data_IF_369437609783
#
_entry.id   IF_369437609783
#
_cell.length_a   1.000
_cell.length_b   1.000
_cell.length_c   1.000
_cell.angle_alpha   90.00
_cell.angle_beta   90.00
_cell.angle_gamma   90.00
#
_symmetry.space_group_name_H-M   'P 1'
#
loop_
_entity.id
_entity.type
_entity.pdbx_description
1 polymer ?
#
# COMPACT_ATOMS: atom_id res chain seq x y z
N UNK A 1 -9.73 -3.80 -6.41
CA UNK A 1 -8.93 -3.56 -5.55
C UNK A 1 -7.67 -3.18 -6.39
N UNK A 2 -6.82 -2.19 -6.25
CA UNK A 2 -5.90 -2.13 -7.29
C UNK A 2 -4.61 -3.02 -6.68
N UNK A 3 -4.17 -3.80 -7.82
CA UNK A 3 -3.48 -5.05 -7.17
C UNK A 3 -1.71 -4.76 -7.78
N UNK A 4 -1.02 -4.63 -6.57
CA UNK A 4 0.08 -4.37 -6.83
C UNK A 4 1.11 -5.02 -8.53
N UNK A 5 1.12 -6.40 -8.15
CA UNK A 5 1.06 -7.08 -9.45
C UNK A 5 0.60 -6.50 -10.72
N UNK A 6 -0.06 -5.72 -10.62
CA UNK A 6 -0.84 -4.84 -12.47
C UNK A 6 -0.62 -4.06 -11.93
N UNK A 7 0.06 -3.39 -11.19
CA UNK A 7 1.23 -2.02 -11.31
C UNK A 7 2.44 -2.20 -12.04
N UNK A 8 3.52 -3.29 -11.21
CA UNK A 8 4.44 -3.82 -11.63
C UNK A 8 4.75 -3.84 -13.18
N UNK A 9 3.33 -4.96 -13.58
CA UNK A 9 3.49 -5.22 -14.64
C UNK A 9 3.47 -4.32 -15.71
N UNK A 10 2.63 -3.03 -15.54
CA UNK A 10 2.12 -1.96 -16.21
C UNK A 10 2.89 -0.97 -16.19
N UNK A 11 3.97 -1.24 -15.13
CA UNK A 11 5.76 -0.01 -14.91
C UNK A 11 6.91 -0.89 -15.95
N UNK A 12 6.54 -1.90 -16.18
CA UNK A 12 7.43 -2.51 -16.58
C UNK A 12 7.54 -2.37 -18.63
N UNK A 13 6.25 -2.22 -19.40
CA UNK A 13 5.89 -1.69 -20.21
C UNK A 13 6.41 -0.05 -20.15
N UNK A 14 5.54 0.27 -19.20
CA UNK A 14 5.77 2.17 -19.05
C UNK A 14 6.93 2.46 -18.85
N UNK A 15 7.82 1.95 -18.23
CA UNK A 15 9.22 2.46 -17.88
C UNK A 15 10.14 2.61 -18.93
N UNK A 16 10.25 1.51 -20.01
CA UNK A 16 10.64 1.67 -21.41
C UNK A 16 10.67 2.71 -21.88
N UNK A 17 12.00 3.20 -22.45
CA UNK A 17 12.78 4.24 -23.28
C UNK A 17 12.50 3.96 -24.92
N UNK A 18 11.49 4.23 -25.75
CA UNK A 18 11.88 3.69 -26.94
C UNK A 18 12.18 4.96 -27.88
N UNK A 19 12.78 4.65 -29.33
CA UNK A 19 13.36 5.48 -30.20
C UNK A 19 11.49 6.19 -30.68
N UNK A 20 10.99 7.19 -31.43
CA UNK A 20 12.29 8.12 -31.34
C UNK A 20 11.51 8.81 -29.83
N UNK A 21 12.60 9.70 -29.67
CA UNK A 21 13.12 10.11 -28.07
C UNK A 21 11.92 11.09 -28.09
N UNK A 22 12.09 12.18 -28.80
CA UNK A 22 10.94 13.36 -29.14
C UNK A 22 9.42 12.79 -28.09
N UNK A 23 9.18 11.77 -28.95
CA UNK A 23 7.83 10.70 -28.27
C UNK A 23 7.55 10.62 -26.75
N UNK A 24 8.92 9.90 -27.19
CA UNK A 24 9.00 9.37 -25.57
C UNK A 24 8.98 10.83 -24.25
N UNK A 25 9.63 11.53 -24.79
CA UNK A 25 9.81 12.83 -23.94
C UNK A 25 8.28 13.54 -23.49
N UNK A 26 7.54 13.08 -24.90
CA UNK A 26 6.15 13.93 -25.02
C UNK A 26 4.56 13.00 -24.02
N UNK A 27 5.26 11.72 -23.56
CA UNK A 27 5.02 10.41 -23.42
C UNK A 27 4.94 10.49 -21.40
N UNK A 28 6.27 11.18 -21.35
CA UNK A 28 6.49 10.98 -19.83
C UNK A 28 5.63 11.77 -18.63
N UNK A 29 4.99 12.80 -19.63
CA UNK A 29 4.03 13.99 -18.45
C UNK A 29 2.55 12.81 -18.19
N UNK A 30 2.29 11.70 -19.48
CA UNK A 30 1.14 11.62 -19.17
C UNK A 30 1.42 10.18 -18.39
N UNK A 31 2.11 9.61 -18.41
CA UNK A 31 2.50 8.53 -17.31
C UNK A 31 3.08 8.89 -15.90
N UNK A 32 3.61 9.88 -15.74
CA UNK A 32 3.26 10.44 -14.14
C UNK A 32 2.07 11.05 -13.91
N UNK A 33 0.99 11.61 -14.40
CA UNK A 33 -0.28 11.54 -14.47
C UNK A 33 -0.94 10.72 -13.77
N UNK A 34 -0.76 9.46 -14.82
CA UNK A 34 -1.69 8.25 -14.75
C UNK A 34 -1.08 7.39 -13.31
N UNK A 35 0.47 7.57 -12.78
CA UNK A 35 1.19 7.04 -11.58
C UNK A 35 0.76 7.84 -10.49
N UNK A 36 0.63 9.03 -10.52
CA UNK A 36 0.18 9.90 -9.37
C UNK A 36 -0.97 10.01 -9.40
N UNK A 37 -2.14 9.77 -10.01
CA UNK A 37 -3.67 9.24 -9.34
C UNK A 37 -3.54 8.17 -8.65
N UNK A 38 -2.74 6.83 -9.46
CA UNK A 38 -2.64 5.82 -8.52
C UNK A 38 -2.34 5.60 -7.18
N UNK A 39 -0.94 6.72 -7.36
CA UNK A 39 -0.47 6.95 -5.63
C UNK A 39 -1.50 7.71 -4.96
N UNK A 40 -2.44 8.42 -5.28
CA UNK A 40 -2.99 9.33 -4.27
C UNK A 40 -4.21 8.63 -3.75
N UNK A 41 -4.64 7.57 -4.85
CA UNK A 41 -5.80 6.63 -4.13
C UNK A 41 -4.95 5.53 -3.26
N UNK A 42 -3.82 4.71 -3.81
CA UNK A 42 -3.26 4.30 -2.68
C UNK A 42 -3.21 5.03 -1.14
N UNK A 43 -2.88 6.00 -1.11
CA UNK A 43 -2.39 6.72 -0.25
C UNK A 43 -3.85 7.14 0.68
N UNK A 44 -5.18 7.14 -0.32
CA UNK A 44 -6.23 7.55 0.54
C UNK A 44 -6.69 5.92 1.10
N UNK A 45 -6.41 4.54 0.48
CA UNK A 45 -7.07 3.61 0.92
C UNK A 45 -5.77 2.92 2.23
N UNK A 46 -4.62 3.52 2.16
CA UNK A 46 -4.05 3.06 3.66
C UNK A 46 -4.51 4.03 4.42
N UNK A 47 -5.30 5.86 4.15
CA UNK A 47 -5.36 5.92 5.10
C UNK A 47 -6.88 5.44 6.34
N UNK A 48 -7.59 4.85 4.88
CA UNK A 48 -8.63 4.70 5.81
C UNK A 48 -8.79 3.25 6.10
N UNK A 49 -7.71 2.45 6.07
CA UNK A 49 -7.22 0.95 6.21
C UNK A 49 -6.46 1.03 7.59
N UNK A 50 -5.94 1.76 8.29
CA UNK A 50 -5.39 2.55 9.34
C UNK A 50 -6.78 3.19 10.16
N UNK A 51 -7.64 3.37 10.05
CA UNK A 51 -8.85 4.07 10.44
C UNK A 51 -9.48 3.01 10.71
N UNK A 52 -9.97 2.05 10.33
CA UNK A 52 -10.54 1.43 9.97
C UNK A 52 -9.91 0.07 11.35
N UNK A 53 -8.71 -0.19 11.44
CA UNK A 53 -7.63 -1.11 11.89
C UNK A 53 -7.94 -0.32 13.51
N UNK A 54 -8.03 1.22 13.62
CA UNK A 54 -8.23 1.55 14.85
C UNK A 54 -9.17 1.79 15.64
N UNK A 55 -10.48 1.09 15.13
CA UNK A 55 -11.96 1.04 15.68
C UNK A 55 -11.77 -0.35 15.75
N UNK A 56 -10.97 -1.53 15.20
CA UNK A 56 -10.88 -2.78 15.13
C UNK A 56 -10.26 -3.20 16.43
N UNK A 57 -9.16 -2.46 16.88
CA UNK A 57 -8.29 -2.02 17.80
C UNK A 57 -9.08 -2.14 19.28
N UNK A 58 -10.11 -1.20 19.44
CA UNK A 58 -10.81 -0.76 19.90
C UNK A 58 -11.55 -1.32 20.80
N UNK A 59 -12.36 -2.18 19.44
CA UNK A 59 -13.31 -3.12 20.12
C UNK A 59 -13.36 -4.60 20.25
N UNK A 60 -11.94 -4.75 20.05
CA UNK A 60 -11.44 -6.06 20.07
C UNK A 60 -11.03 -5.68 21.87
N UNK A 61 -10.00 -4.34 22.24
CA UNK A 61 -9.69 -4.45 23.23
C UNK A 61 -11.16 -4.10 24.53
N UNK A 62 -12.10 -3.63 24.01
CA UNK A 62 -13.35 -3.65 24.60
C UNK A 62 -13.97 -5.40 24.89
N UNK A 63 -14.02 -6.34 23.35
CA UNK A 63 -14.40 -7.65 23.76
C UNK A 63 -13.00 -8.49 24.69
N UNK A 64 -11.78 -8.19 24.89
CA UNK A 64 -10.95 -9.44 25.50
C UNK A 64 -11.18 -8.66 27.43
N UNK A 65 -11.63 -7.11 27.77
CA UNK A 65 -11.81 -6.93 28.64
C UNK A 65 -13.04 -7.13 29.07
N UNK A 66 -14.03 -8.03 28.35
CA UNK A 66 -14.94 -8.21 28.70
C UNK A 66 -16.30 -7.08 29.16
N UNK A 67 -16.12 -6.02 28.38
CA UNK A 67 -16.94 -5.03 28.26
C UNK A 67 -17.63 -4.60 27.26
N UNK A 68 -17.78 -5.45 26.20
CA UNK A 68 -18.39 -5.57 25.15
C UNK A 68 -19.96 -6.60 25.49
N UNK A 69 -20.72 -5.91 25.01
CA UNK A 69 -22.17 -6.86 25.31
C UNK A 69 -22.41 -8.00 24.97
N UNK A 70 -22.88 -8.94 25.10
CA UNK A 70 -23.08 -10.36 24.48
C UNK A 70 -24.22 -10.45 23.47
N UNK A 71 -24.58 -9.38 22.46
CA UNK A 71 -25.26 -8.66 21.33
C UNK A 71 -24.43 -8.44 20.55
N UNK A 72 -23.63 -7.15 20.81
CA UNK A 72 -22.06 -6.45 20.18
C UNK A 72 -21.54 -7.83 19.83
N UNK A 73 -21.29 -8.73 20.50
CA UNK A 73 -20.05 -10.16 20.17
C UNK A 73 -21.64 -11.03 18.75
N UNK A 74 -22.40 -11.54 19.05
CA UNK A 74 -23.38 -12.28 18.46
C UNK A 74 -23.32 -11.25 17.15
N UNK A 75 -23.07 -9.47 16.74
CA UNK A 75 -23.22 -8.91 15.75
C UNK A 75 -22.09 -9.04 14.93
N UNK A 76 -20.93 -9.17 15.79
CA UNK A 76 -19.80 -9.46 15.30
C UNK A 76 -19.33 -10.85 14.71
N UNK A 77 -19.96 -11.44 15.26
CA UNK A 77 -19.64 -13.29 15.14
C UNK A 77 -18.75 -13.63 15.63
N UNK A 78 -18.45 -13.15 16.80
CA UNK A 78 -16.98 -13.54 17.58
C UNK A 78 -17.77 -14.33 19.02
N UNK A 79 -16.37 -15.27 19.07
CA UNK A 79 -16.84 -16.25 20.78
C UNK A 79 -16.99 -16.09 21.72
N UNK A 80 -18.41 -15.70 22.39
CA UNK A 80 -18.28 -15.24 23.79
C UNK A 80 -17.56 -15.75 24.82
N UNK A 81 -16.75 -16.85 24.72
CA UNK A 81 -15.50 -16.68 25.18
C UNK A 81 -13.87 -16.56 24.83
N UNK A 82 -13.50 -15.52 24.51
CA UNK A 82 -12.26 -15.44 24.18
C UNK A 82 -11.39 -15.97 24.39
N UNK A 83 -11.21 -16.57 25.70
CA UNK A 83 -10.50 -16.79 26.67
C UNK A 83 -9.89 -18.47 26.93
N UNK A 84 -11.26 -19.17 26.29
CA UNK A 84 -11.53 -20.55 26.33
C UNK A 84 -11.63 -21.12 27.96
N UNK A 85 -11.90 -20.23 28.63
CA UNK A 85 -12.02 -20.20 29.96
C UNK A 85 -10.84 -20.36 30.87
N UNK A 86 -9.83 -19.67 30.05
CA UNK A 86 -8.74 -19.79 30.69
C UNK A 86 -8.42 -17.96 31.44
N UNK A 87 -7.48 -18.11 32.73
CA UNK A 87 -8.03 -16.70 33.47
C UNK A 87 -6.29 -16.33 33.16
N UNK A 88 -6.01 -15.13 32.18
CA UNK A 88 -5.00 -14.63 31.62
C UNK A 88 -4.63 -13.69 32.47
N UNK A 89 -2.91 -13.66 32.47
CA UNK A 89 -2.69 -12.36 33.16
C UNK A 89 -2.89 -11.19 31.98
N UNK A 90 -2.85 -9.80 32.38
CA UNK A 90 -2.86 -8.38 31.88
C UNK A 90 -1.16 -8.74 30.90
N UNK A 91 0.06 -9.02 31.53
CA UNK A 91 1.02 -9.23 30.95
C UNK A 91 0.87 -10.20 29.62
N UNK A 92 0.14 -10.82 29.12
CA UNK A 92 -0.25 -12.26 27.92
C UNK A 92 -1.45 -11.80 27.21
N UNK A 93 -1.31 -10.06 27.22
CA UNK A 93 -3.19 -9.93 26.49
C UNK A 93 -2.29 -9.68 25.04
N UNK A 94 -0.90 -9.25 24.90
CA UNK A 94 -0.05 -8.86 23.63
C UNK A 94 -0.38 -9.80 22.88
N UNK A 95 -0.10 -11.02 23.69
CA UNK A 95 -0.13 -12.37 22.87
C UNK A 95 -1.10 -12.75 21.97
N UNK A 96 -2.07 -12.45 22.70
CA UNK A 96 -3.87 -12.39 22.07
C UNK A 96 -4.14 -11.68 20.90
N UNK A 97 -3.98 -10.20 20.82
CA UNK A 97 -3.91 -9.26 20.12
C UNK A 97 -3.44 -9.62 18.94
N UNK A 98 -1.82 -10.61 18.96
CA UNK A 98 -1.21 -10.30 17.83
C UNK A 98 -1.46 -11.68 16.99
N UNK A 99 -2.22 -12.51 17.74
CA UNK A 99 -2.46 -13.88 17.57
C UNK A 99 -4.24 -13.58 16.71
N UNK A 100 -4.62 -12.48 16.83
CA UNK A 100 -6.21 -12.47 16.64
C UNK A 100 -6.49 -12.03 15.41
N UNK A 101 -6.95 -13.04 14.43
CA UNK A 101 -6.79 -13.60 12.97
C UNK A 101 -7.46 -12.31 12.37
N UNK A 102 -8.03 -11.41 12.74
CA UNK A 102 -8.95 -10.18 12.16
C UNK A 102 -7.55 -9.34 12.79
N UNK A 103 -6.99 -8.88 13.79
CA UNK A 103 -6.00 -7.51 13.58
C UNK A 103 -5.34 -8.06 12.89
N UNK A 104 -4.22 -9.47 12.30
CA UNK A 104 -3.60 -10.09 11.58
C UNK A 104 -3.63 -9.26 9.78
N UNK A 105 -5.31 -10.36 9.91
CA UNK A 105 -5.71 -9.26 8.38
C UNK A 105 -5.83 -7.77 8.15
N UNK A 106 -5.94 -7.13 9.44
CA UNK A 106 -6.03 -5.72 9.21
C UNK A 106 -4.70 -4.82 8.94
N UNK A 107 -3.76 -5.89 9.65
CA UNK A 107 -2.32 -5.19 9.73
C UNK A 107 -1.71 -5.70 8.29
N UNK A 108 -2.20 -6.87 7.60
CA UNK A 108 -1.74 -7.38 6.25
C UNK A 108 -2.11 -6.59 5.29
N UNK A 109 -3.33 -5.83 5.36
CA UNK A 109 -4.32 -5.05 4.46
C UNK A 109 -3.48 -4.14 4.29
N UNK A 110 -3.18 -3.16 5.37
CA UNK A 110 -1.99 -2.06 5.59
C UNK A 110 -0.38 -1.72 5.05
N UNK A 111 -0.07 -3.28 5.35
CA UNK A 111 0.90 -3.23 4.73
C UNK A 111 1.30 -3.65 3.87
N UNK A 112 0.16 -4.20 2.79
CA UNK A 112 0.20 -4.30 0.90
C UNK A 112 0.05 -2.96 1.03
N UNK A 113 -0.97 -1.61 1.32
CA UNK A 113 -0.77 -0.42 1.11
C UNK A 113 0.07 -0.08 1.18
N UNK A 114 0.89 0.08 2.33
CA UNK A 114 2.32 0.83 2.56
C UNK A 114 3.13 0.55 1.74
N UNK A 115 3.02 -0.76 0.61
CA UNK A 115 3.71 -1.43 -0.17
C UNK A 115 3.57 -0.59 -1.17
N UNK A 116 2.60 -0.69 -1.43
CA UNK A 116 1.97 -0.04 -2.75
C UNK A 116 2.18 1.69 -2.83
N UNK A 117 1.74 1.92 -2.03
CA UNK A 117 2.23 3.82 -1.54
C UNK A 117 4.11 3.88 -2.26
N UNK A 118 5.16 2.82 -1.18
CA UNK A 118 6.24 3.19 -1.55
C UNK A 118 6.68 2.92 -2.80
N UNK A 119 6.31 2.17 -3.97
CA UNK A 119 6.34 1.46 -5.02
C UNK A 119 6.19 2.63 -6.20
N UNK A 120 5.21 3.60 -5.81
CA UNK A 120 4.17 4.04 -6.69
C UNK A 120 4.80 5.43 -6.47
N UNK A 121 5.29 5.94 -5.28
CA UNK A 121 6.47 6.98 -5.31
C UNK A 121 7.20 6.69 -5.65
N UNK A 122 8.26 5.40 -5.46
CA UNK A 122 9.73 5.42 -6.69
C UNK A 122 9.66 5.45 -8.11
N UNK A 123 8.49 4.99 -8.62
CA UNK A 123 7.82 4.90 -10.05
C UNK A 123 7.58 6.93 -10.32
N UNK A 124 6.71 7.47 -9.55
CA UNK A 124 6.87 8.71 -9.74
C UNK A 124 7.88 9.75 -10.06
N UNK A 125 8.58 9.32 -8.71
CA UNK A 125 9.95 9.98 -8.61
C UNK A 125 11.21 9.22 -10.19
N UNK A 126 11.14 7.99 -10.41
CA UNK A 126 11.80 8.25 -11.84
C UNK A 126 11.30 8.42 -12.85
N UNK A 127 10.08 8.60 -13.35
CA UNK A 127 9.37 9.56 -14.32
C UNK A 127 9.70 11.22 -13.74
N UNK A 128 9.82 11.69 -12.90
CA UNK A 128 10.69 12.46 -12.62
C UNK A 128 11.89 13.29 -13.10
N UNK A 129 13.05 11.92 -12.57
CA UNK A 129 14.21 11.92 -13.81
C UNK A 129 14.45 11.47 -15.01
N UNK A 130 12.80 10.83 -15.33
CA UNK A 130 13.22 10.58 -16.97
C UNK A 130 13.64 11.60 -18.14
N UNK A 131 13.35 12.99 -17.48
CA UNK A 131 14.11 13.81 -18.90
C UNK A 131 15.24 13.85 -18.94
N UNK A 132 15.81 13.94 -17.77
CA UNK A 132 17.40 14.07 -17.41
C UNK A 132 17.97 12.81 -18.33
N UNK A 133 17.59 11.24 -18.12
CA UNK A 133 17.46 9.93 -18.89
C UNK A 133 17.92 10.37 -20.36
N UNK A 134 17.09 10.94 -21.00
CA UNK A 134 16.64 11.18 -22.56
C UNK A 134 17.09 11.97 -22.66
N UNK A 135 17.77 13.08 -21.96
CA UNK A 135 18.57 14.43 -21.99
C UNK A 135 20.08 13.95 -22.38
N UNK A 136 20.73 12.43 -21.75
CA UNK A 136 21.97 12.17 -21.60
C UNK A 136 22.31 11.28 -22.87
N UNK A 137 20.80 10.72 -23.39
CA UNK A 137 20.80 9.86 -24.93
C UNK A 137 21.27 10.33 -26.11
N UNK A 138 20.21 12.01 -26.01
CA UNK A 138 20.21 12.71 -26.74
C UNK A 138 21.97 13.23 -27.30
N UNK A 139 22.54 13.35 -25.56
CA UNK A 139 24.48 13.88 -26.06
C UNK A 139 24.89 13.15 -26.31
N UNK A 140 24.39 11.53 -26.07
CA UNK A 140 25.70 10.19 -26.44
C UNK A 140 25.64 10.49 -28.08
N UNK A 141 24.11 10.02 -28.47
CA UNK A 141 24.16 10.17 -30.06
C UNK A 141 24.50 11.47 -30.74
N UNK A 142 24.44 12.84 -30.51
CA UNK A 142 25.37 13.83 -30.74
C UNK A 142 26.44 13.79 -30.69
N UNK A 143 27.31 13.06 -29.71
CA UNK A 143 28.38 12.93 -29.59
C UNK A 143 29.47 11.81 -30.66
N UNK A 144 28.03 10.30 -30.63
CA UNK A 144 28.66 9.75 -31.72
C UNK A 144 28.57 10.29 -33.61
N UNK A 145 27.89 10.91 -33.33
CA UNK A 145 27.91 11.47 -35.09
C UNK A 145 28.59 12.54 -34.98
N UNK A 146 29.84 12.71 -34.45
CA UNK A 146 30.90 13.79 -34.42
C UNK A 146 30.80 15.14 -34.21
N UNK A 147 29.69 15.45 -33.22
CA UNK A 147 29.26 16.72 -32.66
C UNK A 147 29.84 16.93 -31.46
#
# INVERSE_FOLDING_TARGET
>A
MIQLNDILEQWKTDSLIQMPLDESSKQTPKLHAKYLELLSLAKFQLKKSEMEQKTLLKDKWLYYNGKLSEEEIKEKNWNPDPFNGLKILKGEMDYYYDADPEIQKSEEKIEYYKNTVSVLTEIVDTLKWRHQTISNMIKWKVFESGG
#
